data_IF_533256576291
#
_entry.id   IF_533256576291
#
_cell.length_a   1.000
_cell.length_b   1.000
_cell.length_c   1.000
_cell.angle_alpha   90.00
_cell.angle_beta   90.00
_cell.angle_gamma   90.00
#
_symmetry.space_group_name_H-M   'P 1'
#
loop_
_entity.id
_entity.type
_entity.pdbx_description
1 polymer ?
#
# COMPACT_ATOMS: atom_id res chain seq x y z
N UNK A 1 0.23 22.33 -24.00
CA UNK A 1 0.22 23.62 -23.28
C UNK A 1 0.17 22.58 -21.77
N UNK A 2 0.93 23.51 -20.53
CA UNK A 2 1.00 23.61 -19.40
C UNK A 2 -0.37 23.70 -18.87
N UNK A 3 -1.52 23.05 -18.12
CA UNK A 3 -2.83 23.91 -18.03
C UNK A 3 -2.28 24.54 -16.24
N UNK A 4 -3.26 25.80 -16.21
CA UNK A 4 -2.77 25.95 -15.11
C UNK A 4 -3.85 25.54 -13.91
N UNK A 5 -3.15 25.77 -12.81
CA UNK A 5 -3.94 24.80 -11.58
C UNK A 5 -5.30 25.05 -12.00
N UNK A 6 -5.92 26.06 -12.42
CA UNK A 6 -7.50 26.45 -12.04
C UNK A 6 -8.23 26.12 -13.71
N UNK A 7 -7.07 26.04 -14.80
CA UNK A 7 -8.07 25.14 -15.99
C UNK A 7 -8.01 23.66 -15.47
N UNK A 8 -7.21 22.93 -14.57
CA UNK A 8 -6.85 21.46 -14.70
C UNK A 8 -8.35 21.50 -13.64
N UNK A 9 -8.57 21.93 -12.60
CA UNK A 9 -9.44 22.00 -11.84
C UNK A 9 -10.92 21.79 -11.76
N UNK A 10 -10.76 22.46 -13.32
CA UNK A 10 -12.51 22.69 -13.64
C UNK A 10 -12.62 21.85 -14.81
N UNK A 11 -11.73 21.34 -15.53
CA UNK A 11 -11.86 20.16 -16.75
C UNK A 11 -12.04 19.11 -15.92
N UNK A 12 -11.80 18.36 -14.51
CA UNK A 12 -12.28 17.87 -13.88
C UNK A 12 -13.42 17.07 -13.56
N UNK A 13 -14.07 16.12 -14.19
CA UNK A 13 -16.01 15.52 -13.57
C UNK A 13 -15.48 14.90 -12.50
N UNK A 14 -16.55 15.48 -11.31
CA UNK A 14 -16.63 14.37 -9.95
C UNK A 14 -15.68 15.41 -9.09
N UNK A 15 -14.95 16.58 -9.21
CA UNK A 15 -14.37 16.77 -8.63
C UNK A 15 -13.07 15.98 -8.69
N UNK A 16 -12.14 15.06 -9.10
CA UNK A 16 -11.08 14.05 -8.70
C UNK A 16 -9.72 14.04 -9.99
N UNK A 17 -8.83 13.80 -9.95
CA UNK A 17 -7.95 14.28 -10.78
C UNK A 17 -7.12 12.70 -10.07
N UNK A 18 -6.05 12.27 -11.32
CA UNK A 18 -5.31 11.21 -11.01
C UNK A 18 -4.14 11.75 -11.26
N UNK A 19 -3.02 11.47 -10.60
CA UNK A 19 -1.89 11.28 -10.91
C UNK A 19 -0.86 10.42 -10.90
N UNK A 20 -0.17 10.17 -12.10
CA UNK A 20 0.71 8.83 -12.77
C UNK A 20 1.79 8.80 -12.84
N UNK A 21 2.25 7.68 -12.31
CA UNK A 21 4.10 7.32 -12.46
C UNK A 21 4.02 6.15 -13.45
N UNK A 22 4.19 6.65 -14.65
CA UNK A 22 4.54 5.51 -15.73
C UNK A 22 5.86 5.08 -16.21
N UNK A 23 6.18 4.06 -16.43
CA UNK A 23 7.69 3.68 -16.72
C UNK A 23 7.22 3.63 -18.49
N UNK A 24 8.58 4.33 -19.42
CA UNK A 24 8.19 4.61 -21.16
C UNK A 24 9.76 3.80 -21.30
N UNK A 25 9.20 2.90 -22.08
CA UNK A 25 10.61 2.49 -22.70
C UNK A 25 10.10 2.18 -24.43
N UNK A 26 10.97 1.20 -25.04
CA UNK A 26 11.78 0.78 -26.64
C UNK A 26 12.55 0.03 -26.59
N UNK A 27 13.26 -0.54 -27.82
CA UNK A 27 14.76 -1.02 -27.85
C UNK A 27 15.66 -0.18 -27.16
N UNK A 28 15.67 1.62 -26.89
CA UNK A 28 16.91 1.86 -26.93
C UNK A 28 17.30 2.66 -25.71
N UNK A 29 16.17 3.06 -25.34
CA UNK A 29 15.84 3.80 -23.80
C UNK A 29 14.95 2.87 -23.17
N UNK A 30 15.16 3.77 -21.74
CA UNK A 30 14.06 3.71 -20.64
C UNK A 30 14.34 4.93 -19.83
N UNK A 31 13.03 5.36 -19.24
CA UNK A 31 12.78 6.23 -18.59
C UNK A 31 11.32 6.07 -17.47
N UNK A 32 11.21 7.46 -16.74
CA UNK A 32 9.80 7.05 -16.05
C UNK A 32 8.80 8.95 -16.16
N UNK A 33 7.97 8.64 -16.22
CA UNK A 33 6.94 10.27 -16.65
C UNK A 33 6.59 9.93 -15.46
N UNK A 34 6.13 11.26 -14.91
CA UNK A 34 5.02 11.76 -14.03
C UNK A 34 4.17 12.80 -14.13
N UNK A 35 2.92 12.93 -14.55
CA UNK A 35 2.11 13.56 -15.01
C UNK A 35 0.56 13.47 -14.28
N UNK A 36 -0.36 14.12 -14.71
CA UNK A 36 -1.47 14.47 -14.20
C UNK A 36 -3.00 13.95 -15.18
N UNK A 37 -3.99 13.57 -15.24
CA UNK A 37 -5.02 13.39 -16.29
C UNK A 37 -6.24 13.58 -15.12
N UNK A 38 -7.32 14.06 -16.04
CA UNK A 38 -8.90 14.04 -15.31
C UNK A 38 -9.33 12.48 -15.89
N UNK A 39 -8.84 11.71 -16.37
CA UNK A 39 -9.29 10.35 -16.80
C UNK A 39 -8.64 9.14 -15.75
N UNK A 40 -9.27 8.79 -15.24
CA UNK A 40 -9.12 7.52 -13.93
C UNK A 40 -8.73 6.34 -15.27
N UNK A 41 -8.74 6.00 -16.23
CA UNK A 41 -8.40 5.28 -17.30
C UNK A 41 -7.11 6.09 -18.16
N UNK A 42 -5.91 6.15 -17.83
CA UNK A 42 -4.65 6.84 -18.45
C UNK A 42 -4.60 6.12 -19.71
N UNK A 43 -5.02 5.12 -20.76
CA UNK A 43 -4.89 5.15 -22.02
C UNK A 43 -5.82 6.12 -22.62
N UNK A 44 -6.79 6.73 -21.78
CA UNK A 44 -7.48 8.06 -22.31
C UNK A 44 -6.80 8.86 -22.47
N UNK A 45 -5.34 9.41 -21.38
CA UNK A 45 -4.80 10.59 -22.15
C UNK A 45 -3.51 9.92 -22.62
N UNK A 46 -3.17 8.56 -23.45
CA UNK A 46 -1.90 8.33 -24.34
C UNK A 46 -3.03 7.61 -25.77
N UNK A 47 -3.73 8.46 -26.04
CA UNK A 47 -4.68 7.97 -27.45
C UNK A 47 -4.24 8.31 -28.82
N UNK A 48 -2.83 8.77 -28.97
CA UNK A 48 -2.01 9.04 -30.38
C UNK A 48 -0.56 9.14 -29.83
N UNK A 49 0.32 8.76 -30.79
CA UNK A 49 1.79 8.53 -30.87
C UNK A 49 2.10 9.75 -30.57
N UNK A 50 1.47 11.34 -30.96
CA UNK A 50 1.96 12.31 -30.08
C UNK A 50 1.62 12.87 -28.85
N UNK A 51 1.16 11.90 -28.19
CA UNK A 51 0.79 12.33 -26.45
C UNK A 51 1.88 10.62 -26.03
N UNK A 52 1.91 9.65 -26.66
CA UNK A 52 2.99 8.88 -25.97
C UNK A 52 3.40 7.82 -27.12
N UNK A 53 4.55 8.35 -27.79
CA UNK A 53 5.26 7.24 -28.66
C UNK A 53 5.81 6.21 -28.48
N UNK A 54 5.81 5.80 -27.23
CA UNK A 54 6.67 4.40 -26.57
C UNK A 54 5.85 3.77 -26.03
N UNK A 55 5.99 2.44 -25.52
CA UNK A 55 5.45 1.71 -24.96
C UNK A 55 5.79 1.86 -23.47
N UNK A 56 4.64 1.67 -22.77
CA UNK A 56 4.96 2.21 -20.79
C UNK A 56 4.25 1.11 -20.09
N UNK A 57 4.79 0.88 -18.99
CA UNK A 57 3.96 0.13 -18.11
C UNK A 57 3.34 1.43 -16.91
N UNK A 58 2.31 0.77 -16.28
CA UNK A 58 1.86 2.01 -15.57
C UNK A 58 2.74 1.20 -13.64
N UNK A 59 3.06 2.13 -12.92
CA UNK A 59 4.13 1.97 -11.75
C UNK A 59 2.79 2.12 -10.56
N UNK A 60 2.27 3.76 -10.63
CA UNK A 60 1.54 4.03 -9.86
C UNK A 60 0.23 5.13 -10.56
N UNK A 61 -0.95 4.61 -10.16
CA UNK A 61 -1.69 5.98 -9.90
C UNK A 61 -2.20 6.28 -8.57
N UNK A 62 -2.77 7.43 -8.36
CA UNK A 62 -3.31 8.37 -6.89
C UNK A 62 -4.70 8.98 -7.61
N UNK A 63 -5.42 8.72 -6.79
CA UNK A 63 -6.86 9.32 -7.20
C UNK A 63 -6.88 10.22 -6.00
N UNK A 64 -7.23 11.63 -6.21
CA UNK A 64 -7.60 12.80 -5.00
C UNK A 64 -8.30 14.14 -5.67
N UNK A 65 -8.25 15.21 -4.98
CA UNK A 65 -8.87 16.17 -5.39
C UNK A 65 -8.07 16.84 -6.42
N UNK A 66 -8.17 17.44 -7.87
CA UNK A 66 -7.26 17.76 -8.60
C UNK A 66 -6.71 18.79 -8.20
N UNK A 67 -7.05 20.21 -7.53
CA UNK A 67 -6.02 20.95 -6.75
C UNK A 67 -4.78 20.04 -6.07
N UNK A 68 -4.59 19.13 -5.23
CA UNK A 68 -4.13 18.21 -4.76
C UNK A 68 -3.04 17.51 -5.54
N UNK A 69 -3.64 16.82 -6.77
CA UNK A 69 -2.84 16.16 -7.83
C UNK A 69 -1.83 17.08 -8.43
N UNK A 70 -2.59 18.11 -8.76
CA UNK A 70 -1.93 19.49 -9.51
C UNK A 70 -0.31 19.68 -8.54
N UNK A 71 -0.36 20.18 -7.26
CA UNK A 71 0.45 20.68 -6.35
C UNK A 71 1.93 19.49 -6.15
N UNK A 72 0.64 18.34 -5.91
CA UNK A 72 1.67 17.07 -6.07
C UNK A 72 2.67 16.76 -7.12
N UNK A 73 2.19 16.64 -8.29
CA UNK A 73 2.74 16.58 -9.69
C UNK A 73 3.78 17.43 -9.71
N UNK A 74 3.59 18.64 -9.33
CA UNK A 74 4.68 20.30 -9.41
C UNK A 74 5.66 19.80 -8.53
N UNK A 75 5.08 19.05 -7.03
CA UNK A 75 6.71 18.93 -5.97
C UNK A 75 7.29 17.68 -6.38
N UNK A 76 6.37 16.65 -7.20
CA UNK A 76 6.97 15.23 -7.63
C UNK A 76 7.96 15.55 -8.53
N UNK A 77 7.91 16.57 -9.38
CA UNK A 77 8.67 17.10 -10.59
C UNK A 77 10.01 17.60 -10.02
N UNK A 78 9.82 18.77 -9.29
CA UNK A 78 10.74 19.31 -8.46
C UNK A 78 11.75 18.19 -7.68
N UNK A 79 11.14 17.39 -6.98
CA UNK A 79 11.96 16.19 -6.68
C UNK A 79 12.52 15.29 -7.84
N UNK A 80 12.28 14.78 -8.69
CA UNK A 80 13.09 14.33 -9.68
C UNK A 80 13.61 15.06 -10.55
N UNK A 81 13.78 16.45 -10.28
CA UNK A 81 14.77 17.50 -11.77
C UNK A 81 16.08 17.02 -11.65
N UNK A 82 16.54 16.56 -10.20
CA UNK A 82 18.00 16.40 -10.48
C UNK A 82 18.30 15.18 -11.56
N UNK A 83 17.40 14.12 -11.73
CA UNK A 83 16.78 13.03 -12.57
C UNK A 83 16.55 13.37 -13.80
N UNK A 84 16.33 14.43 -14.21
CA UNK A 84 15.39 15.09 -15.57
C UNK A 84 16.35 14.27 -16.62
N UNK A 85 15.31 13.39 -17.14
CA UNK A 85 15.93 12.66 -18.72
C UNK A 85 15.00 13.66 -19.76
N UNK A 86 15.78 13.79 -21.46
CA UNK A 86 15.01 14.16 -22.08
C UNK A 86 14.80 13.09 -23.03
N UNK A 87 13.91 12.34 -23.76
CA UNK A 87 13.40 10.82 -24.35
C UNK A 87 13.67 11.72 -25.93
N UNK A 88 14.53 10.20 -26.36
CA UNK A 88 15.05 10.80 -27.41
C UNK A 88 13.89 10.68 -28.87
N UNK A 89 13.10 10.55 -28.64
CA UNK A 89 11.52 11.30 -29.38
C UNK A 89 11.09 11.78 -28.38
N UNK A 90 10.76 13.09 -29.44
CA UNK A 90 10.10 13.75 -28.61
C UNK A 90 8.60 13.99 -28.31
N UNK A 91 7.70 13.91 -27.73
CA UNK A 91 6.01 14.22 -27.60
C UNK A 91 5.91 15.42 -26.31
N UNK A 92 4.41 15.50 -26.30
CA UNK A 92 3.75 16.43 -25.75
C UNK A 92 4.25 15.76 -23.93
N UNK A 93 4.92 17.08 -23.28
CA UNK A 93 4.96 16.81 -22.12
C UNK A 93 6.50 15.46 -21.37
N UNK A 94 7.11 15.83 -22.24
CA UNK A 94 8.53 14.82 -22.37
C UNK A 94 9.19 15.93 -21.50
N UNK A 95 9.14 17.14 -20.97
CA UNK A 95 10.05 17.99 -19.72
C UNK A 95 9.75 17.16 -18.21
N UNK A 96 8.50 16.50 -18.05
CA UNK A 96 8.16 15.76 -16.97
C UNK A 96 8.89 14.37 -16.86
N UNK A 97 10.18 13.90 -17.60
CA UNK A 97 10.67 12.87 -17.22
C UNK A 97 11.82 12.85 -16.65
N UNK A 98 12.20 11.95 -16.11
CA UNK A 98 13.12 11.30 -15.51
C UNK A 98 13.52 10.33 -15.19
N UNK A 99 15.19 9.97 -15.11
CA UNK A 99 15.54 8.89 -15.48
C UNK A 99 15.42 7.81 -13.71
N UNK A 100 15.93 8.57 -12.89
CA UNK A 100 15.19 7.65 -11.17
C UNK A 100 14.09 8.26 -10.91
N UNK A 101 13.30 7.15 -10.20
CA UNK A 101 11.88 7.58 -9.09
C UNK A 101 12.29 7.43 -7.63
N UNK A 102 13.18 6.62 -7.46
CA UNK A 102 13.49 6.26 -5.89
C UNK A 102 12.95 7.16 -4.67
N UNK A 103 13.25 8.75 -4.61
CA UNK A 103 12.57 9.95 -4.25
C UNK A 103 11.70 10.17 -4.40
N UNK A 104 11.24 9.97 -5.87
CA UNK A 104 9.54 10.24 -5.86
C UNK A 104 8.89 8.98 -5.17
N UNK A 105 9.22 8.01 -5.34
CA UNK A 105 8.46 7.02 -4.79
C UNK A 105 8.62 6.98 -3.61
N UNK A 106 9.81 7.40 -2.68
CA UNK A 106 9.51 7.59 -1.17
C UNK A 106 9.04 8.58 -0.85
N UNK A 107 8.67 9.86 -1.20
CA UNK A 107 7.90 10.63 -1.14
C UNK A 107 6.60 10.45 -0.92
N UNK A 108 5.99 9.84 -2.50
CA UNK A 108 4.92 9.60 -2.23
C UNK A 108 4.10 8.52 -1.26
N UNK A 109 5.14 7.49 -1.12
CA UNK A 109 4.87 6.56 0.44
C UNK A 109 4.72 7.22 1.57
N UNK A 110 5.00 8.00 2.00
CA UNK A 110 5.31 8.50 2.93
C UNK A 110 3.68 9.79 3.07
N UNK A 111 3.38 10.04 1.61
CA UNK A 111 2.28 11.34 1.60
C UNK A 111 1.24 10.16 1.91
N UNK A 112 0.91 9.25 0.99
CA UNK A 112 -0.28 8.29 0.69
C UNK A 112 -0.39 7.53 2.11
N UNK A 113 0.42 7.01 2.89
CA UNK A 113 0.22 6.82 4.55
C UNK A 113 -0.47 8.50 5.17
N UNK A 114 -0.21 9.66 5.10
CA UNK A 114 -1.16 10.75 5.56
C UNK A 114 -2.52 10.89 5.26
N UNK A 115 -3.03 9.97 3.92
CA UNK A 115 -4.56 9.84 4.00
C UNK A 115 -5.38 10.67 3.04
N UNK A 116 -4.49 11.57 2.32
CA UNK A 116 -4.66 12.76 1.63
C UNK A 116 -4.93 11.65 0.00
N UNK A 117 -4.43 11.03 -0.44
CA UNK A 117 -4.26 10.41 -1.35
C UNK A 117 -4.82 9.03 -1.80
N UNK A 118 -5.51 8.14 -2.53
CA UNK A 118 -5.57 6.93 -2.51
C UNK A 118 -5.09 6.77 -4.04
N UNK A 119 -3.90 5.42 -3.86
CA UNK A 119 -3.93 4.62 -4.64
C UNK A 119 -4.14 3.64 -5.19
N UNK A 120 -4.76 3.83 -6.58
CA UNK A 120 -5.43 2.94 -7.37
C UNK A 120 -4.87 2.53 -8.26
N UNK A 121 -4.68 0.59 -7.86
CA UNK A 121 -4.54 -0.03 -8.90
C UNK A 121 -4.62 -0.11 -10.57
N UNK A 122 -4.24 0.58 -11.25
CA UNK A 122 -4.60 0.68 -12.68
C UNK A 122 -3.98 -0.76 -13.14
N UNK A 123 -5.92 -1.38 -13.55
CA UNK A 123 -5.43 -2.63 -14.63
C UNK A 123 -5.74 -2.46 -15.95
N UNK A 124 -4.48 -2.79 -16.71
CA UNK A 124 -4.35 -2.66 -17.92
C UNK A 124 -5.50 -4.23 -18.59
N UNK A 125 -6.57 -3.84 -19.63
CA UNK A 125 -7.64 -4.63 -19.28
C UNK A 125 -6.83 -5.89 -20.34
N UNK A 126 -6.10 -6.85 -19.59
CA UNK A 126 -6.05 -7.98 -20.25
C UNK A 126 -7.39 -8.64 -19.52
N UNK A 127 -7.01 -9.99 -20.49
CA UNK A 127 -8.24 -11.18 -20.44
C UNK A 127 -7.83 -12.03 -18.84
N UNK A 128 -7.52 -11.18 -18.31
CA UNK A 128 -7.41 -12.00 -16.67
C UNK A 128 -8.32 -12.66 -16.68
N UNK A 129 -8.04 -14.07 -16.36
CA UNK A 129 -8.74 -15.41 -16.30
C UNK A 129 -9.56 -14.78 -14.65
N UNK A 130 -10.89 -14.58 -14.46
CA UNK A 130 -11.09 -14.12 -13.10
C UNK A 130 -11.18 -15.18 -12.72
N UNK A 131 -10.35 -16.09 -11.76
CA UNK A 131 -10.59 -16.92 -10.98
C UNK A 131 -10.81 -16.60 -9.68
N UNK A 132 -11.97 -16.97 -9.22
CA UNK A 132 -11.91 -16.92 -7.91
C UNK A 132 -11.44 -16.97 -6.42
N UNK A 133 -11.22 -15.62 -5.74
CA UNK A 133 -10.38 -15.67 -4.39
C UNK A 133 -10.41 -17.41 -4.19
N UNK A 134 -11.60 -17.71 -3.53
CA UNK A 134 -11.65 -19.43 -3.52
C UNK A 134 -10.99 -20.31 -4.26
N UNK A 135 -10.79 -20.48 -5.32
CA UNK A 135 -10.18 -20.82 -6.19
C UNK A 135 -8.62 -20.27 -6.43
N UNK A 136 -8.17 -18.94 -6.18
CA UNK A 136 -6.81 -18.69 -5.66
C UNK A 136 -6.05 -19.21 -4.23
N UNK A 137 -6.99 -19.30 -3.62
CA UNK A 137 -6.54 -19.48 -2.32
C UNK A 137 -6.67 -21.58 -2.14
N UNK A 138 -7.10 -21.66 -2.66
CA UNK A 138 -6.88 -23.18 -3.43
C UNK A 138 -5.65 -24.22 -4.21
N UNK A 139 -5.28 -23.28 -5.03
CA UNK A 139 -4.73 -23.23 -5.80
C UNK A 139 -2.73 -22.66 -5.06
N UNK A 140 -2.87 -21.98 -4.20
CA UNK A 140 -2.22 -21.65 -3.52
C UNK A 140 -1.89 -22.71 -2.33
N UNK A 141 -2.60 -23.23 -2.02
CA UNK A 141 -2.27 -24.22 -0.51
C UNK A 141 -1.94 -25.29 -0.99
N UNK A 142 -2.29 -25.36 -2.84
CA UNK A 142 -1.43 -26.74 -2.81
C UNK A 142 -0.73 -26.73 -3.34
N UNK A 143 -0.28 -25.76 -3.90
CA UNK A 143 1.27 -25.13 -4.38
C UNK A 143 2.20 -25.43 -2.80
N UNK A 144 1.90 -24.65 -2.50
CA UNK A 144 2.30 -24.67 -0.51
C UNK A 144 2.50 -26.28 0.16
N UNK A 145 1.48 -26.90 -0.62
CA UNK A 145 1.92 -28.34 0.04
C UNK A 145 2.74 -29.54 -1.06
N UNK A 146 2.62 -28.87 -2.41
CA UNK A 146 3.87 -29.81 -2.94
C UNK A 146 5.16 -29.13 -2.52
N UNK A 147 5.24 -28.05 -2.65
CA UNK A 147 6.80 -27.30 -1.79
C UNK A 147 7.52 -28.46 -0.77
N UNK A 148 6.44 -28.42 0.77
CA UNK A 148 6.66 -29.01 1.69
C UNK A 148 6.93 -30.42 1.53
N UNK A 149 5.96 -31.14 0.48
CA UNK A 149 6.04 -32.40 0.21
C UNK A 149 7.44 -33.05 -0.13
N UNK A 150 7.98 -32.15 -1.04
CA UNK A 150 9.57 -32.10 -2.08
C UNK A 150 10.16 -31.36 -0.99
N UNK A 151 10.19 -31.00 -0.35
CA UNK A 151 11.40 -30.50 0.28
C UNK A 151 12.47 -30.76 0.37
N UNK A 152 12.63 -32.00 0.37
CA UNK A 152 14.02 -33.09 0.50
C UNK A 152 14.85 -33.37 -0.72
N UNK A 153 14.08 -33.32 -1.83
CA UNK A 153 14.12 -33.22 -3.10
C UNK A 153 14.60 -32.07 -3.74
N UNK A 154 15.44 -31.46 -3.81
CA UNK A 154 16.19 -30.18 -4.43
C UNK A 154 15.36 -29.58 -5.32
N UNK A 155 15.66 -30.55 -6.64
CA UNK A 155 15.22 -30.11 -8.24
C UNK A 155 13.37 -29.73 -7.66
N UNK A 156 13.29 -30.74 -7.42
CA UNK A 156 11.51 -30.71 -7.34
C UNK A 156 10.93 -29.78 -6.11
N UNK A 157 12.07 -29.54 -5.29
CA UNK A 157 11.69 -28.16 -4.54
C UNK A 157 11.68 -27.22 -4.93
N UNK A 158 13.00 -26.88 -5.92
CA UNK A 158 13.15 -25.81 -6.38
C UNK A 158 12.36 -25.06 -8.23
N UNK A 159 11.25 -26.43 -8.77
CA UNK A 159 9.90 -26.42 -9.37
C UNK A 159 9.15 -26.33 -8.68
N UNK A 160 8.77 -26.53 -7.57
CA UNK A 160 7.70 -25.73 -6.89
C UNK A 160 7.79 -24.57 -6.16
N UNK A 161 8.91 -23.82 -6.03
CA UNK A 161 9.21 -22.73 -6.01
C UNK A 161 9.03 -21.93 -6.72
N UNK A 162 9.62 -22.19 -8.04
CA UNK A 162 9.12 -21.33 -9.27
C UNK A 162 7.76 -21.29 -9.89
N UNK A 163 6.93 -22.41 -9.31
CA UNK A 163 5.43 -22.29 -9.66
C UNK A 163 4.85 -21.36 -8.80
N UNK A 164 5.55 -21.28 -7.41
CA UNK A 164 5.03 -19.96 -6.66
C UNK A 164 5.06 -18.72 -7.08
N UNK A 165 6.36 -18.65 -7.48
CA UNK A 165 6.50 -17.19 -7.94
C UNK A 165 5.76 -17.15 -9.30
N UNK A 166 5.51 -17.98 -10.39
CA UNK A 166 4.58 -17.70 -11.47
C UNK A 166 2.95 -17.32 -10.88
N UNK A 167 2.71 -18.05 -9.67
CA UNK A 167 1.34 -17.69 -9.29
C UNK A 167 1.15 -16.55 -9.03
N UNK A 168 2.02 -15.95 -7.77
CA UNK A 168 2.11 -14.66 -7.24
C UNK A 168 2.16 -13.66 -8.45
N UNK A 169 3.00 -13.81 -9.58
CA UNK A 169 2.93 -12.81 -10.78
C UNK A 169 1.99 -12.52 -11.33
N UNK A 170 1.12 -13.76 -11.72
CA UNK A 170 -0.31 -14.06 -11.99
C UNK A 170 -1.07 -13.58 -11.11
N UNK A 171 -0.94 -13.58 -10.18
CA UNK A 171 -1.98 -12.85 -9.34
C UNK A 171 -1.57 -12.02 -8.25
N UNK A 172 -1.07 -10.43 -8.99
CA UNK A 172 -0.53 -9.32 -8.18
C UNK A 172 -1.13 -8.86 -7.09
N UNK A 173 -2.53 -8.81 -6.67
CA UNK A 173 -3.11 -8.61 -5.72
C UNK A 173 -3.09 -9.76 -4.49
N UNK A 174 -3.16 -11.23 -4.65
CA UNK A 174 -3.09 -12.21 -3.80
C UNK A 174 -1.50 -12.35 -3.04
N UNK A 175 -0.04 -11.80 -4.07
CA UNK A 175 0.70 -11.18 -3.74
C UNK A 175 0.95 -10.37 -2.49
N UNK A 176 0.05 -9.32 -2.82
CA UNK A 176 -0.04 -7.90 -2.11
C UNK A 176 -0.78 -8.34 -0.51
N UNK A 177 -1.77 -9.21 -0.97
CA UNK A 177 -1.91 -9.54 0.46
C UNK A 177 -1.08 -10.30 1.67
N UNK A 178 -0.67 -11.46 0.64
CA UNK A 178 0.22 -12.48 1.57
C UNK A 178 1.60 -11.22 1.84
N UNK A 179 2.20 -10.75 1.47
CA UNK A 179 3.28 -9.35 1.93
C UNK A 179 2.70 -8.60 2.91
N UNK A 180 1.23 -8.09 3.25
CA UNK A 180 0.60 -7.60 4.21
C UNK A 180 0.35 -8.74 5.64
N UNK A 181 0.94 -9.69 4.85
CA UNK A 181 0.37 -10.43 6.33
C UNK A 181 -0.66 -11.23 6.53
N UNK A 182 -1.65 -11.13 5.32
CA UNK A 182 -2.87 -12.10 5.39
C UNK A 182 -2.61 -13.06 4.90
N UNK A 183 -3.15 -13.90 5.70
CA UNK A 183 -3.01 -15.34 5.49
C UNK A 183 -3.99 -15.91 4.17
N UNK A 184 -3.96 -17.07 4.12
CA UNK A 184 -5.14 -17.70 3.61
C UNK A 184 -6.48 -18.67 4.94
N UNK A 185 -5.88 -18.83 5.83
CA UNK A 185 -6.70 -18.55 6.67
C UNK A 185 -7.77 -17.46 7.47
N UNK A 186 -6.70 -15.75 7.20
CA UNK A 186 -7.51 -14.95 7.41
C UNK A 186 -8.66 -14.59 6.31
N UNK A 187 -8.41 -15.02 4.99
CA UNK A 187 -9.27 -15.01 3.56
C UNK A 187 -10.30 -15.91 3.72
N UNK A 188 -10.26 -16.87 4.72
CA UNK A 188 -10.93 -17.86 4.54
C UNK A 188 -12.33 -17.53 5.68
N UNK A 189 -11.86 -16.97 6.86
CA UNK A 189 -12.45 -15.64 7.88
C UNK A 189 -12.71 -14.85 7.08
N UNK A 190 -12.50 -14.10 6.64
CA UNK A 190 -13.10 -12.55 5.88
C UNK A 190 -14.52 -13.79 5.00
N UNK A 191 -14.53 -14.98 4.56
CA UNK A 191 -15.92 -15.11 3.57
C UNK A 191 -14.78 -15.38 2.40
N UNK A 192 -14.11 -14.90 1.99
CA UNK A 192 -13.33 -15.20 0.55
C UNK A 192 -13.49 -13.38 0.41
N UNK A 193 -14.14 -12.70 0.64
CA UNK A 193 -14.46 -10.85 0.61
C UNK A 193 -13.42 -10.09 -0.22
N UNK A 194 -13.05 -9.86 -0.79
CA UNK A 194 -12.40 -9.01 -1.68
C UNK A 194 -12.48 -7.73 -0.33
N UNK A 195 -13.54 -7.02 -0.79
CA UNK A 195 -13.37 -5.52 -0.18
C UNK A 195 -12.46 -5.91 1.46
N UNK A 196 -13.41 -6.72 2.59
CA UNK A 196 -12.63 -7.19 3.66
C UNK A 196 -11.65 -7.56 3.47
N UNK A 197 -10.81 -8.43 2.90
CA UNK A 197 -9.37 -8.93 2.47
C UNK A 197 -8.50 -7.36 2.18
N UNK A 198 -8.74 -6.70 1.62
CA UNK A 198 -8.60 -5.41 1.28
C UNK A 198 -8.21 -4.49 2.82
N UNK A 199 -9.11 -4.73 3.53
CA UNK A 199 -9.42 -3.56 4.06
C UNK A 199 -8.28 -4.44 5.39
N UNK A 200 -8.60 -5.78 5.53
CA UNK A 200 -7.57 -6.20 6.31
C UNK A 200 -5.76 -6.19 6.16
N UNK A 201 -5.70 -6.17 4.78
CA UNK A 201 -4.19 -6.19 4.54
C UNK A 201 -3.56 -4.85 4.47
N UNK A 202 -4.65 -3.83 4.35
CA UNK A 202 -4.80 -2.09 4.66
C UNK A 202 -4.08 -2.27 6.19
N UNK A 203 -4.93 -2.92 7.54
CA UNK A 203 -4.56 -2.60 8.55
C UNK A 203 -3.01 -3.18 9.01
N UNK A 204 -3.03 -4.82 8.36
CA UNK A 204 -1.70 -5.42 9.14
C UNK A 204 -0.26 -4.09 8.32
N UNK A 205 -0.11 -3.60 6.98
CA UNK A 205 0.26 -3.01 6.36
C UNK A 205 0.98 -2.01 7.61
N UNK A 206 -0.57 -1.47 7.83
CA UNK A 206 -0.23 -0.04 8.39
C UNK A 206 0.44 -0.18 9.76
N UNK A 207 -0.24 -1.33 10.62
CA UNK A 207 0.21 -1.47 11.77
C UNK A 207 1.85 -1.77 12.16
N UNK A 208 2.34 -2.42 10.47
CA UNK A 208 3.62 -2.84 10.53
C UNK A 208 4.84 -1.57 10.44
N UNK A 209 4.41 -1.06 9.27
CA UNK A 209 5.36 0.21 9.07
C UNK A 209 5.32 1.22 10.28
N UNK A 210 4.29 1.18 11.10
CA UNK A 210 4.09 1.69 12.61
C UNK A 210 4.72 1.52 13.66
N UNK A 211 5.26 -0.23 13.19
CA UNK A 211 5.94 -0.68 14.61
C UNK A 211 6.87 0.13 15.33
N UNK A 212 7.54 0.68 14.99
CA UNK A 212 8.84 1.37 15.86
C UNK A 212 8.06 2.79 16.23
N UNK A 213 7.10 3.53 15.56
CA UNK A 213 6.79 4.44 16.27
C UNK A 213 5.72 4.61 17.28
N UNK A 214 5.57 2.96 17.20
CA UNK A 214 4.21 2.93 18.57
C UNK A 214 4.15 3.66 19.81
N UNK A 215 5.76 3.63 20.32
CA UNK A 215 6.05 4.52 21.71
C UNK A 215 5.77 5.61 21.28
N UNK A 216 6.23 6.45 20.66
CA UNK A 216 5.74 7.86 20.22
C UNK A 216 4.34 8.15 20.78
N UNK A 217 3.68 7.52 20.02
CA UNK A 217 2.23 7.56 19.64
C UNK A 217 1.11 6.65 20.82
N UNK A 218 1.51 6.07 21.41
CA UNK A 218 1.18 5.18 22.39
C UNK A 218 1.45 5.45 24.05
N UNK A 219 2.59 6.18 24.20
CA UNK A 219 3.25 6.77 25.29
C UNK A 219 3.13 5.86 26.41
N UNK A 220 3.06 4.57 26.19
CA UNK A 220 3.18 3.49 27.53
C UNK A 220 4.59 3.67 27.98
N UNK A 221 4.50 3.58 29.69
CA UNK A 221 5.94 3.62 30.51
C UNK A 221 6.01 2.39 30.98
N UNK A 222 7.64 1.96 31.22
CA UNK A 222 8.28 0.40 31.22
C UNK A 222 8.27 0.75 33.10
N UNK A 223 7.55 -0.57 33.09
CA UNK A 223 7.42 -0.82 34.91
C UNK A 223 6.14 0.02 35.04
N UNK A 224 5.30 0.94 34.64
CA UNK A 224 4.41 1.46 35.01
C UNK A 224 2.92 0.55 34.86
N UNK A 225 1.81 0.71 35.69
CA UNK A 225 0.33 0.13 35.65
C UNK A 225 -0.85 0.73 34.88
N UNK A 226 -1.40 0.24 33.74
CA UNK A 226 -2.11 0.85 33.06
C UNK A 226 -3.99 0.24 33.28
N UNK A 227 -4.66 0.64 33.38
CA UNK A 227 -5.81 0.32 34.11
C UNK A 227 -6.29 -0.30 31.97
N UNK A 228 -7.23 -1.19 32.10
CA UNK A 228 -7.78 -2.18 30.53
C UNK A 228 -8.49 -0.72 29.95
N UNK A 229 -9.21 0.30 30.45
CA UNK A 229 -9.75 1.20 29.78
C UNK A 229 -8.82 1.93 29.12
N UNK A 230 -7.66 2.74 30.18
CA UNK A 230 -7.07 3.47 29.46
C UNK A 230 -5.95 3.11 28.13
N UNK A 231 -5.83 1.74 28.63
CA UNK A 231 -5.09 0.87 27.39
C UNK A 231 -5.92 1.14 25.90
N UNK A 232 -6.89 0.73 25.97
CA UNK A 232 -8.02 0.53 24.95
C UNK A 232 -8.21 1.85 24.52
N UNK A 233 -8.53 3.07 24.93
CA UNK A 233 -8.40 4.77 24.88
C UNK A 233 -7.31 5.11 24.37
N UNK A 234 -6.12 4.85 24.82
CA UNK A 234 -5.05 5.10 23.89
C UNK A 234 -4.61 4.28 22.85
N UNK A 235 -4.84 3.19 22.72
CA UNK A 235 -4.41 2.12 21.60
C UNK A 235 -5.98 2.46 20.55
N UNK A 236 -7.46 2.94 20.84
CA UNK A 236 -8.26 3.95 20.11
C UNK A 236 -7.82 4.98 19.26
N UNK A 237 -7.39 5.59 19.98
CA UNK A 237 -6.82 6.89 19.62
C UNK A 237 -5.19 6.74 18.04
N UNK A 238 -4.73 5.72 18.69
CA UNK A 238 -4.04 5.31 17.54
C UNK A 238 -4.52 4.72 16.31
N UNK A 239 -5.57 3.87 16.14
CA UNK A 239 -5.68 3.41 15.31
C UNK A 239 -6.77 4.14 15.17
N UNK A 240 -7.41 5.38 15.00
CA UNK A 240 -8.69 6.61 14.44
C UNK A 240 -7.04 6.86 13.67
N UNK A 241 -6.10 7.20 14.26
CA UNK A 241 -4.91 8.57 13.76
C UNK A 241 -4.39 7.88 13.17
N UNK A 242 -4.76 6.64 12.72
CA UNK A 242 -3.92 5.81 11.09
C UNK A 242 -5.02 5.20 10.48
N UNK A 243 -5.91 5.72 10.84
CA UNK A 243 -7.75 5.41 9.59
C UNK A 243 -7.95 3.86 9.75
N UNK A 244 -7.79 3.45 10.55
CA UNK A 244 -7.97 1.89 10.98
C UNK A 244 -9.11 1.78 11.83
N UNK A 245 -10.35 0.84 10.76
CA UNK A 245 -11.73 0.93 11.32
C UNK A 245 -11.54 -0.46 12.33
N UNK A 246 -10.55 -0.66 13.79
CA UNK A 246 -10.81 -1.57 14.81
C UNK A 246 -11.38 -0.77 16.02
N UNK A 247 -12.06 -1.63 16.52
CA UNK A 247 -12.09 -1.01 18.08
C UNK A 247 -11.07 -2.07 18.90
N UNK A 248 -10.67 -0.61 19.76
CA UNK A 248 -9.50 -1.50 20.41
C UNK A 248 -9.65 -2.26 21.66
N UNK A 249 -8.86 -3.19 21.48
CA UNK A 249 -9.03 -4.31 23.24
C UNK A 249 -7.99 -3.98 24.15
N UNK A 250 -7.81 -4.31 25.23
CA UNK A 250 -7.12 -3.84 26.38
C UNK A 250 -5.65 -5.21 25.73
N UNK A 251 -5.92 -6.22 25.83
CA UNK A 251 -5.34 -7.01 24.80
C UNK A 251 -4.34 -7.03 23.96
N UNK A 252 -4.88 -6.06 22.87
CA UNK A 252 -4.13 -5.34 22.15
C UNK A 252 -2.59 -4.61 22.27
N UNK A 253 -2.22 -4.26 23.30
CA UNK A 253 -1.29 -4.09 24.07
C UNK A 253 0.11 -5.07 23.97
N UNK A 254 -0.67 -6.11 23.61
CA UNK A 254 0.61 -6.96 23.82
C UNK A 254 1.01 -7.87 22.70
N UNK A 255 0.71 -6.82 21.74
CA UNK A 255 1.48 -6.71 20.05
C UNK A 255 2.76 -6.27 20.31
N UNK A 256 2.92 -5.21 20.75
CA UNK A 256 3.92 -4.33 21.14
C UNK A 256 4.76 -4.37 22.58
N UNK A 257 4.26 -4.75 23.44
CA UNK A 257 4.47 -5.00 24.70
C UNK A 257 4.32 -6.36 25.16
N UNK A 258 5.41 -6.14 26.37
CA UNK A 258 5.13 -7.93 27.12
C UNK A 258 4.70 -7.13 28.65
N UNK A 259 3.64 -7.53 29.09
CA UNK A 259 2.69 -7.03 30.26
C UNK A 259 2.49 -8.14 31.00
N UNK A 260 2.33 -8.26 32.17
CA UNK A 260 1.48 -9.22 33.27
C UNK A 260 0.20 -8.09 34.05
N UNK A 261 -0.54 -9.14 33.87
CA UNK A 261 -1.96 -8.89 34.39
C UNK A 261 -2.03 -8.21 35.91
N UNK A 262 -2.48 -7.63 36.12
CA UNK A 262 -2.58 -7.33 37.56
C UNK A 262 -3.65 -5.89 38.00
N UNK A 263 -4.28 -5.41 39.13
CA UNK A 263 -4.72 -5.04 39.09
C UNK A 263 -4.49 -3.02 40.24
N UNK A 264 -5.13 -2.10 39.49
CA UNK A 264 -5.39 -0.75 40.08
C UNK A 264 -6.26 -0.96 41.53
N UNK A 265 -6.07 -0.49 42.78
CA UNK A 265 -6.88 0.08 43.04
C UNK A 265 -7.36 1.71 43.66
N UNK A 266 -8.83 1.80 42.79
CA UNK A 266 -8.80 3.23 42.65
C UNK A 266 -10.79 3.58 43.48
N UNK A 267 -11.14 4.61 44.15
CA UNK A 267 -12.26 4.28 44.73
C UNK A 267 -12.66 3.08 45.68
N UNK A 268 -11.56 2.74 46.41
CA UNK A 268 -12.22 1.28 47.31
C UNK A 268 -12.69 0.46 46.17
N UNK A 269 -12.20 0.29 44.67
CA UNK A 269 -12.73 -0.66 44.36
C UNK A 269 -11.66 -1.74 43.19
N UNK A 270 -10.83 -2.55 43.16
CA UNK A 270 -9.77 -3.10 42.29
C UNK A 270 -10.35 -3.10 40.75
N UNK A 271 -9.45 -2.46 40.19
CA UNK A 271 -9.80 -2.58 38.64
C UNK A 271 -8.88 -3.34 37.42
N UNK A 272 -9.03 -3.95 36.84
CA UNK A 272 -7.98 -5.21 35.85
C UNK A 272 -7.46 -3.87 35.48
N UNK A 273 -6.07 -4.36 35.30
CA UNK A 273 -4.68 -3.56 34.59
C UNK A 273 -3.82 -4.72 34.50
N UNK A 274 -2.95 -3.72 33.26
CA UNK A 274 -1.32 -4.00 32.82
C UNK A 274 -0.34 -3.76 33.44
N UNK A 275 0.74 -4.55 33.87
CA UNK A 275 1.78 -3.79 34.16
C UNK A 275 2.77 -3.99 33.07
N UNK A 276 3.37 -3.11 32.45
CA UNK A 276 4.73 -2.61 31.52
C UNK A 276 5.83 -3.65 31.68
N UNK A 277 6.26 -4.25 31.17
CA UNK A 277 7.78 -5.22 31.71
C UNK A 277 8.22 -4.81 30.51
N UNK A 278 8.52 -4.79 29.26
CA UNK A 278 9.34 -4.79 28.35
C UNK A 278 8.70 -4.47 26.59
N UNK A 279 9.65 -3.97 25.95
CA UNK A 279 9.11 -3.38 24.84
C UNK A 279 9.20 -4.98 23.88
N UNK A 280 8.21 -5.57 23.02
CA UNK A 280 8.91 -6.59 21.77
C UNK A 280 10.06 -6.06 21.20
N UNK A 281 10.70 -6.94 20.61
CA UNK A 281 11.30 -6.68 19.79
C UNK A 281 10.94 -7.25 18.24
#
# INVERSE_FOLDING_TARGET
MAYSRTDFTDTCEDNKGYLYIIECYNETEKFFKIGITKFKDILKRFNSATTMPYEFNVIKIYESLPSIVYDLETKLIQIGKPFSYTPLISFSGQHECISVIDDVISYMEDMSYMTIIKDIHYKKKEKIKKVSITRQVQEWEGLCNDCIENKNDKLLYDECLKACETFLQDYPNFNEWLESGVTTSNMKTLGFNKDKIIEEAFKKRTLQHNKDNVDVLLKFEIGAKYTFDEIKKRIQLFYDNLGIGKKAKSTDIKNWYDVHQTSVYNQGKSIQAFKILSKKQ
#
